data_IF_997222001641
#
_entry.id   IF_997222001641
#
_cell.length_a   1.000
_cell.length_b   1.000
_cell.length_c   1.000
_cell.angle_alpha   90.00
_cell.angle_beta   90.00
_cell.angle_gamma   90.00
#
_symmetry.space_group_name_H-M   'P 1'
#
loop_
_entity.id
_entity.type
_entity.pdbx_description
1 polymer ?
#
# COMPACT_ATOMS: atom_id res chain seq x y z
N UNK A 1 24.62 82.87 2.66
CA UNK A 1 25.64 82.34 1.66
C UNK A 1 25.82 80.56 2.59
N UNK A 2 26.18 80.38 1.18
CA UNK A 2 26.39 78.72 0.70
C UNK A 2 25.44 77.42 1.30
N UNK A 3 24.92 76.78 1.15
CA UNK A 3 25.21 75.12 -0.01
C UNK A 3 25.53 74.26 1.12
N UNK A 4 24.49 73.32 1.30
CA UNK A 4 25.03 71.36 0.43
C UNK A 4 24.21 70.77 0.60
N UNK A 5 23.88 70.29 -0.44
CA UNK A 5 23.55 68.65 -0.29
C UNK A 5 23.02 67.92 0.44
N UNK A 6 22.04 67.31 1.12
CA UNK A 6 21.78 65.95 1.63
C UNK A 6 20.89 64.98 1.16
N UNK A 7 20.54 64.54 -0.30
CA UNK A 7 19.81 63.46 -0.58
C UNK A 7 19.59 62.16 0.25
N UNK A 8 19.08 61.71 1.07
CA UNK A 8 19.26 60.56 1.83
C UNK A 8 18.27 59.51 1.01
N UNK A 9 17.98 58.79 0.32
CA UNK A 9 17.43 57.83 -0.12
C UNK A 9 17.76 56.79 0.48
N UNK A 10 16.67 56.20 1.68
CA UNK A 10 16.60 55.26 2.43
C UNK A 10 15.94 53.83 1.31
N UNK A 11 16.87 53.30 0.75
CA UNK A 11 16.85 52.09 -0.02
C UNK A 11 16.59 50.91 1.36
N UNK A 12 15.15 50.73 1.38
CA UNK A 12 14.81 49.53 2.27
C UNK A 12 15.02 48.33 1.24
N UNK A 13 16.49 47.60 1.72
CA UNK A 13 16.64 46.15 1.50
C UNK A 13 15.98 45.48 2.24
N UNK A 14 14.84 45.00 1.57
CA UNK A 14 13.90 44.25 2.16
C UNK A 14 14.95 42.93 2.17
N UNK A 15 15.88 42.49 3.32
CA UNK A 15 16.50 41.37 3.46
C UNK A 15 15.14 39.98 3.23
N UNK A 16 15.30 39.41 2.20
CA UNK A 16 14.72 38.16 1.80
C UNK A 16 15.17 37.10 3.11
N UNK A 17 15.04 36.95 4.28
CA UNK A 17 15.37 35.65 5.22
C UNK A 17 15.03 34.56 4.50
N UNK A 18 15.81 33.96 4.00
CA UNK A 18 15.63 32.75 3.33
C UNK A 18 15.09 31.72 4.42
N UNK A 19 14.07 30.83 4.23
CA UNK A 19 13.87 29.67 5.24
C UNK A 19 14.98 28.92 5.56
N UNK A 20 14.56 28.47 6.91
CA UNK A 20 16.11 27.95 7.23
C UNK A 20 16.56 26.73 6.10
N UNK A 21 17.24 25.97 6.02
CA UNK A 21 17.65 24.98 5.14
C UNK A 21 16.59 23.85 6.37
N UNK A 22 15.92 22.81 5.43
CA UNK A 22 15.28 21.65 5.92
C UNK A 22 16.20 20.85 6.74
N UNK A 23 15.95 20.36 8.40
CA UNK A 23 17.31 19.63 8.80
C UNK A 23 17.94 18.69 8.02
N UNK A 24 18.97 18.33 8.25
CA UNK A 24 19.76 16.92 7.75
C UNK A 24 18.97 15.83 8.30
N UNK A 25 18.73 15.23 6.94
CA UNK A 25 18.08 13.96 7.21
C UNK A 25 18.70 13.12 8.16
N UNK A 26 17.83 12.70 9.57
CA UNK A 26 18.35 11.70 10.38
C UNK A 26 18.80 10.18 9.82
N UNK A 27 20.35 10.38 9.60
CA UNK A 27 20.74 8.88 9.14
C UNK A 27 20.53 7.82 10.36
N UNK A 28 19.41 7.26 10.48
CA UNK A 28 19.72 6.18 11.12
C UNK A 28 20.89 4.90 11.00
N UNK A 29 21.43 4.21 11.88
CA UNK A 29 22.10 3.50 11.92
C UNK A 29 21.43 2.31 11.33
N UNK A 30 21.79 1.66 10.01
CA UNK A 30 21.22 0.44 9.60
C UNK A 30 21.31 -1.13 10.58
N UNK A 31 20.69 -1.48 11.19
CA UNK A 31 20.19 -2.69 12.36
C UNK A 31 20.73 -3.47 11.08
N UNK A 32 21.72 -3.95 11.06
CA UNK A 32 22.11 -5.53 10.08
C UNK A 32 21.76 -6.41 10.39
N UNK A 33 21.05 -6.92 11.70
CA UNK A 33 19.86 -7.87 11.79
C UNK A 33 18.38 -7.65 12.65
N UNK A 34 17.52 -6.65 12.05
CA UNK A 34 16.46 -6.42 12.39
C UNK A 34 15.35 -7.65 12.74
N UNK A 35 15.57 -8.52 11.82
CA UNK A 35 14.57 -9.37 11.84
C UNK A 35 13.40 -8.63 10.63
N UNK A 36 13.44 -7.57 10.54
CA UNK A 36 12.63 -6.94 9.40
C UNK A 36 12.31 -7.23 7.89
N UNK A 37 13.63 -8.37 7.70
CA UNK A 37 14.03 -8.81 6.64
C UNK A 37 14.53 -7.39 5.64
N UNK A 38 14.45 -8.08 3.96
CA UNK A 38 14.88 -7.28 3.87
C UNK A 38 13.87 -6.37 2.37
N UNK A 39 14.22 -4.89 2.58
CA UNK A 39 13.00 -3.99 1.18
C UNK A 39 13.83 -4.45 0.22
N UNK A 40 12.54 -4.30 -0.60
CA UNK A 40 13.17 -4.73 -2.04
C UNK A 40 12.03 -4.70 -3.29
N UNK A 41 11.13 -3.95 -2.54
CA UNK A 41 10.52 -1.82 -3.12
C UNK A 41 9.69 -1.23 -2.38
N UNK A 42 9.69 -0.16 -3.15
CA UNK A 42 9.44 0.61 -1.96
C UNK A 42 8.30 1.97 -3.11
N UNK A 43 7.41 1.83 -3.60
CA UNK A 43 6.40 1.84 -4.93
C UNK A 43 5.36 2.99 -4.26
N UNK A 44 5.51 4.38 -5.02
CA UNK A 44 3.68 5.27 -4.81
C UNK A 44 2.74 5.05 -4.98
N UNK A 45 1.54 4.67 -4.42
CA UNK A 45 0.46 4.32 -4.34
C UNK A 45 -0.67 5.44 -4.59
N UNK A 46 -1.58 5.78 -5.25
CA UNK A 46 -2.58 6.66 -4.84
C UNK A 46 -3.82 5.75 -4.92
N UNK A 47 -4.99 5.96 -4.05
CA UNK A 47 -6.21 4.98 -3.72
C UNK A 47 -7.60 6.09 -3.71
N UNK A 48 -8.24 6.03 -4.59
CA UNK A 48 -9.66 7.03 -5.07
C UNK A 48 -10.29 6.59 -4.07
N UNK A 49 -10.37 5.66 -3.63
CA UNK A 49 -11.43 5.82 -2.20
C UNK A 49 -10.82 6.35 -0.96
N UNK A 50 -9.79 5.98 -0.70
CA UNK A 50 -9.14 6.38 0.24
C UNK A 50 -8.61 5.08 0.98
N UNK A 51 -7.90 5.06 2.25
CA UNK A 51 -7.65 4.10 3.11
C UNK A 51 -6.92 4.65 4.08
N UNK A 52 -7.55 4.10 5.68
CA UNK A 52 -7.51 4.04 6.70
C UNK A 52 -5.76 3.92 7.24
N UNK A 53 -5.09 4.72 8.07
CA UNK A 53 -3.95 4.83 8.43
C UNK A 53 -4.31 5.23 10.16
N UNK A 54 -3.09 4.73 10.85
CA UNK A 54 -3.38 4.91 12.40
C UNK A 54 -2.00 6.04 12.57
N UNK A 55 -1.85 7.26 12.98
CA UNK A 55 -0.96 7.87 13.45
C UNK A 55 -0.58 7.45 14.52
N UNK A 56 0.46 6.97 15.15
CA UNK A 56 0.55 6.68 16.27
C UNK A 56 1.18 7.10 17.57
N UNK A 57 1.50 8.46 17.11
CA UNK A 57 1.73 9.16 18.48
C UNK A 57 0.74 10.12 19.30
N UNK A 58 -0.20 10.18 17.99
CA UNK A 58 -1.92 10.66 18.26
C UNK A 58 -3.08 9.93 18.61
N UNK A 59 -2.89 8.25 18.14
CA UNK A 59 -3.81 7.42 17.52
C UNK A 59 -4.65 8.04 17.03
N UNK A 60 -4.41 9.18 16.66
CA UNK A 60 -5.55 9.32 15.21
C UNK A 60 -5.92 8.60 14.20
N UNK A 61 -6.83 8.42 13.89
CA UNK A 61 -7.62 7.34 12.59
C UNK A 61 -7.77 8.29 11.18
N UNK A 62 -6.90 8.41 10.30
CA UNK A 62 -7.07 9.35 9.08
C UNK A 62 -7.45 8.68 7.93
N UNK A 63 -8.40 9.03 7.02
CA UNK A 63 -8.01 8.63 5.57
C UNK A 63 -7.17 9.48 4.37
N UNK A 64 -6.72 8.41 4.07
CA UNK A 64 -5.76 8.99 3.26
C UNK A 64 -5.66 8.79 1.91
N UNK A 65 -5.48 9.17 0.91
CA UNK A 65 -5.57 8.68 -0.69
C UNK A 65 -3.51 8.18 -1.60
N UNK A 66 -2.92 9.12 -0.92
CA UNK A 66 -1.49 8.85 -1.11
C UNK A 66 -0.68 7.62 -0.07
N UNK A 67 -0.01 7.18 -0.87
CA UNK A 67 0.60 6.00 -0.05
C UNK A 67 1.93 5.54 -0.23
N UNK A 68 2.52 4.30 0.38
CA UNK A 68 3.38 3.85 -0.25
C UNK A 68 3.27 2.11 -0.13
N UNK A 69 3.33 1.30 -1.06
CA UNK A 69 3.46 0.30 -0.93
C UNK A 69 4.68 -0.44 -1.16
N UNK A 70 5.51 -1.39 0.69
CA UNK A 70 6.32 -1.29 0.41
C UNK A 70 6.48 -2.82 0.39
N UNK A 71 7.32 -3.33 -0.26
CA UNK A 71 7.86 -5.14 -0.13
C UNK A 71 8.95 -5.61 0.48
N UNK A 72 7.91 -6.13 1.86
CA UNK A 72 9.49 -7.21 2.34
C UNK A 72 10.25 -8.61 1.86
N UNK A 73 11.02 -8.77 2.01
CA UNK A 73 11.24 -10.18 2.04
C UNK A 73 12.28 -10.84 3.06
N UNK A 74 11.72 -11.83 3.35
CA UNK A 74 12.79 -12.72 4.43
C UNK A 74 12.16 -12.12 6.31
N UNK A 75 11.12 -11.74 6.18
CA UNK A 75 10.76 -10.87 7.22
C UNK A 75 10.43 -12.30 8.98
N UNK A 76 11.20 -11.93 9.49
CA UNK A 76 11.44 -13.31 10.54
C UNK A 76 9.76 -13.92 11.42
N UNK A 77 9.03 -14.07 10.97
CA UNK A 77 7.98 -14.66 11.88
C UNK A 77 8.28 -14.80 13.18
N UNK A 78 9.40 -15.86 13.51
CA UNK A 78 9.28 -16.20 15.05
C UNK A 78 10.22 -15.30 16.35
N UNK A 79 10.70 -14.45 15.30
CA UNK A 79 10.62 -12.67 16.08
C UNK A 79 9.68 -12.01 16.38
N UNK A 80 9.28 -11.62 15.41
CA UNK A 80 7.66 -10.95 14.89
C UNK A 80 6.43 -11.66 15.98
N UNK A 81 6.35 -12.80 16.08
CA UNK A 81 5.33 -13.45 16.87
C UNK A 81 5.62 -14.57 17.56
N UNK A 82 6.45 -14.40 19.00
CA UNK A 82 6.62 -15.20 20.22
C UNK A 82 5.76 -15.41 20.35
N UNK A 83 5.42 -17.36 20.57
CA UNK A 83 4.69 -17.91 21.08
C UNK A 83 3.81 -17.49 22.35
N UNK A 84 3.03 -17.40 22.49
CA UNK A 84 1.91 -16.26 23.80
C UNK A 84 1.91 -14.80 24.02
N UNK A 85 1.98 -14.03 22.41
CA UNK A 85 1.70 -12.78 22.83
C UNK A 85 1.03 -12.00 21.62
N UNK A 86 0.31 -11.06 21.63
CA UNK A 86 -0.30 -10.31 20.74
C UNK A 86 0.73 -10.00 19.54
N UNK A 87 0.29 -9.75 18.41
CA UNK A 87 1.69 -9.55 16.72
C UNK A 87 2.10 -8.02 17.53
N UNK A 88 3.43 -7.92 17.43
CA UNK A 88 4.07 -6.31 17.20
C UNK A 88 3.32 -5.87 16.26
N UNK A 89 3.03 -4.24 15.96
CA UNK A 89 2.90 -3.91 14.76
C UNK A 89 3.88 -3.71 13.91
N UNK A 90 3.84 -3.39 12.85
CA UNK A 90 4.82 -2.45 11.85
C UNK A 90 4.49 -1.17 11.25
N UNK A 91 5.42 -0.09 11.73
CA UNK A 91 5.44 1.11 11.66
C UNK A 91 6.22 2.19 10.95
N UNK A 92 5.63 2.85 9.99
CA UNK A 92 6.59 3.68 9.57
C UNK A 92 6.98 4.88 9.52
N UNK A 93 8.17 5.70 9.83
CA UNK A 93 8.04 6.78 10.59
C UNK A 93 7.27 6.49 12.51
N UNK A 94 6.00 7.51 12.03
CA UNK A 94 4.69 7.18 13.17
C UNK A 94 3.86 6.77 12.70
N UNK A 95 3.77 6.00 11.07
CA UNK A 95 2.31 5.77 11.19
C UNK A 95 2.11 4.39 11.08
N UNK A 96 1.18 3.51 11.85
CA UNK A 96 1.09 2.17 11.62
C UNK A 96 0.57 1.96 10.00
N UNK A 97 1.54 0.93 9.56
CA UNK A 97 1.21 0.43 8.10
C UNK A 97 0.11 -0.90 8.50
N UNK A 98 -0.80 -0.69 7.09
CA UNK A 98 -1.22 -2.19 6.85
C UNK A 98 -1.13 -3.45 6.26
N UNK A 99 -0.85 -4.24 6.96
CA UNK A 99 -0.68 -5.72 6.31
C UNK A 99 -1.84 -5.92 4.69
N UNK A 100 -1.13 -5.72 3.52
CA UNK A 100 -1.69 -6.31 2.67
C UNK A 100 -1.96 -7.41 1.85
N UNK A 101 -0.47 -8.37 2.20
CA UNK A 101 -0.21 -9.48 1.94
C UNK A 101 0.74 -9.73 3.21
N UNK A 102 -0.47 -10.66 4.05
CA UNK A 102 0.25 -11.13 5.11
C UNK A 102 1.27 -12.40 5.10
N UNK A 103 2.17 -12.38 6.06
CA UNK A 103 3.53 -13.74 6.06
C UNK A 103 3.36 -15.02 6.20
N UNK A 104 1.44 -15.43 7.29
CA UNK A 104 1.48 -16.35 7.74
C UNK A 104 1.51 -17.27 6.31
N UNK A 105 0.97 -17.12 5.20
CA UNK A 105 0.91 -17.73 3.55
C UNK A 105 2.60 -17.94 3.28
N UNK A 106 3.08 -18.63 3.76
CA UNK A 106 4.14 -19.59 3.71
C UNK A 106 5.21 -18.83 2.53
N UNK A 107 6.20 -18.29 3.42
CA UNK A 107 7.56 -18.06 2.67
C UNK A 107 7.55 -16.99 1.08
N UNK A 108 6.69 -16.03 1.53
CA UNK A 108 6.37 -15.14 0.42
C UNK A 108 6.58 -13.49 1.07
N UNK A 109 6.60 -12.86 0.35
CA UNK A 109 7.36 -11.50 0.28
C UNK A 109 5.85 -11.25 1.40
N UNK A 110 6.59 -10.42 2.55
CA UNK A 110 5.07 -9.07 3.29
C UNK A 110 5.24 -8.11 2.13
N UNK A 111 3.94 -7.60 2.16
CA UNK A 111 3.37 -6.55 1.20
C UNK A 111 2.69 -5.56 2.10
N UNK A 112 3.15 -4.15 2.47
CA UNK A 112 2.44 -3.37 3.30
C UNK A 112 1.92 -2.23 2.61
N UNK A 113 1.11 -1.65 3.22
CA UNK A 113 0.47 -0.47 2.60
C UNK A 113 0.64 0.97 3.98
N UNK A 114 1.32 1.69 3.41
CA UNK A 114 1.40 3.07 4.44
C UNK A 114 1.32 4.55 4.07
N UNK A 115 0.66 5.25 4.94
CA UNK A 115 0.61 6.98 4.37
C UNK A 115 2.19 7.77 3.96
N UNK A 116 1.93 7.74 2.63
CA UNK A 116 3.18 8.51 2.09
C UNK A 116 3.97 9.35 2.69
N UNK A 117 4.89 9.13 3.34
CA UNK A 117 5.66 10.03 3.69
C UNK A 117 6.22 11.70 2.44
N UNK A 118 6.74 12.42 3.26
CA UNK A 118 7.91 13.59 1.81
C UNK A 118 8.36 12.71 0.88
N UNK A 119 8.30 13.24 -0.63
CA UNK A 119 9.57 11.86 -1.18
C UNK A 119 10.83 12.52 -0.90
N UNK A 120 11.79 11.82 -1.66
CA UNK A 120 12.92 11.34 -1.16
C UNK A 120 13.51 11.70 0.17
N UNK A 121 13.08 11.50 1.19
CA UNK A 121 13.30 11.24 2.67
C UNK A 121 13.67 10.34 3.19
N UNK A 122 14.53 10.16 3.98
CA UNK A 122 14.70 8.76 4.88
C UNK A 122 14.03 8.37 5.79
N UNK A 123 13.29 7.44 5.59
CA UNK A 123 11.98 7.19 7.07
C UNK A 123 12.35 5.58 7.80
N UNK A 124 12.36 5.67 9.08
CA UNK A 124 12.51 4.60 9.35
C UNK A 124 11.57 3.05 9.30
N UNK A 125 11.40 2.94 9.00
CA UNK A 125 10.45 1.31 9.31
C UNK A 125 10.80 0.28 10.40
N UNK A 126 10.21 0.17 11.44
CA UNK A 126 10.41 -0.13 12.92
C UNK A 126 9.04 -1.32 13.17
N UNK A 127 9.21 -1.95 14.87
CA UNK A 127 8.39 -2.67 15.16
C UNK A 127 7.97 -2.84 16.62
N UNK A 128 6.73 -2.40 17.07
CA UNK A 128 6.43 -2.08 18.19
C UNK A 128 6.97 -3.52 19.12
N UNK A 129 7.20 -3.11 20.36
CA UNK A 129 7.16 -4.39 21.63
C UNK A 129 6.09 -5.10 21.61
N UNK A 130 6.91 -6.48 21.49
CA UNK A 130 5.49 -7.46 21.27
C UNK A 130 4.59 -7.57 22.77
N UNK A 131 5.05 -6.93 23.94
CA UNK A 131 4.15 -7.01 25.04
C UNK A 131 3.56 -5.37 24.86
N UNK A 132 3.86 -4.69 24.04
CA UNK A 132 3.05 -3.24 23.38
C UNK A 132 1.93 -4.14 22.22
N UNK A 133 1.10 -4.48 22.81
CA UNK A 133 -0.44 -4.38 22.44
C UNK A 133 -1.01 -3.84 21.19
N UNK A 134 -2.16 -3.62 20.59
CA UNK A 134 -2.48 -2.63 19.96
C UNK A 134 -3.25 -1.51 20.81
N UNK A 135 -3.32 -1.72 22.08
CA UNK A 135 -3.55 -0.55 22.94
C UNK A 135 -1.99 0.35 23.12
N UNK A 136 -2.20 1.50 21.87
CA UNK A 136 -0.68 1.67 22.01
C UNK A 136 -0.30 2.99 22.59
N UNK A 137 0.87 2.49 23.03
CA UNK A 137 1.93 3.71 23.15
C UNK A 137 1.91 5.31 22.85
N UNK A 138 1.04 6.09 23.29
CA UNK A 138 1.56 7.55 22.91
C UNK A 138 2.08 8.33 23.18
N UNK A 139 2.63 9.49 22.69
CA UNK A 139 3.17 10.61 22.98
C UNK A 139 4.25 9.74 23.15
N UNK A 140 4.94 10.47 24.22
CA UNK A 140 6.33 10.21 25.06
C UNK A 140 6.61 8.77 24.90
N UNK A 141 6.25 7.99 25.08
CA UNK A 141 6.27 6.32 25.44
C UNK A 141 6.40 5.82 23.81
N UNK A 142 5.74 6.81 22.56
CA UNK A 142 6.01 6.05 21.49
C UNK A 142 7.29 6.52 20.64
N UNK A 143 7.61 7.56 20.88
CA UNK A 143 8.41 8.62 20.06
C UNK A 143 9.60 7.51 21.21
N UNK A 144 9.62 7.19 22.32
CA UNK A 144 10.82 6.82 23.18
C UNK A 144 10.81 5.21 22.40
N UNK A 145 10.11 4.80 22.11
CA UNK A 145 10.01 3.10 21.37
C UNK A 145 10.30 3.27 20.15
N UNK A 146 10.14 4.43 19.20
CA UNK A 146 10.84 4.40 18.18
C UNK A 146 11.92 4.83 17.78
N UNK A 147 12.75 5.71 18.83
CA UNK A 147 13.91 5.79 18.70
C UNK A 147 14.70 4.82 19.37
N UNK A 148 14.20 3.71 20.43
CA UNK A 148 14.70 2.57 20.53
C UNK A 148 14.70 1.50 19.26
N UNK A 149 14.02 1.27 18.92
CA UNK A 149 14.25 0.29 17.34
C UNK A 149 14.66 1.14 16.48
N UNK A 150 14.46 2.40 16.04
CA UNK A 150 15.52 3.10 15.18
C UNK A 150 16.59 3.45 15.61
N UNK A 151 17.48 2.82 16.52
CA UNK A 151 18.83 2.72 17.04
C UNK A 151 19.39 1.83 16.81
N UNK A 152 20.64 1.78 16.81
CA UNK A 152 21.86 0.82 16.86
C UNK A 152 21.83 -0.58 16.84
N UNK A 153 21.08 -0.71 17.80
CA UNK A 153 20.86 -2.39 18.42
C UNK A 153 19.29 -2.54 18.05
N UNK A 154 18.49 -1.41 17.43
CA UNK A 154 17.14 -1.63 17.79
C UNK A 154 17.11 -2.43 16.15
N UNK A 155 15.27 -2.93 16.42
CA UNK A 155 14.29 -3.65 15.28
C UNK A 155 13.92 -2.88 14.07
N UNK A 156 14.77 -1.85 13.37
CA UNK A 156 14.56 -0.98 12.55
C UNK A 156 15.08 -1.34 11.54
N UNK A 157 14.76 -0.97 10.45
CA UNK A 157 15.94 -0.18 8.42
C UNK A 157 15.06 1.00 8.41
N UNK A 158 16.15 1.54 7.79
CA UNK A 158 15.77 2.83 6.86
C UNK A 158 15.32 2.81 5.70
N UNK A 159 13.99 3.39 5.09
CA UNK A 159 13.69 3.46 3.56
C UNK A 159 13.53 4.89 3.07
N UNK A 160 14.20 4.85 2.08
CA UNK A 160 14.36 5.94 1.06
C UNK A 160 12.89 6.09 0.38
N UNK A 161 12.49 7.40 0.97
CA UNK A 161 10.99 7.41 -0.07
C UNK A 161 11.21 7.94 -1.22
N UNK A 162 10.52 7.14 -2.41
CA UNK A 162 10.72 7.42 -3.66
C UNK A 162 10.53 8.70 -4.27
N UNK A 163 11.41 9.54 -5.17
CA UNK A 163 11.45 10.85 -5.43
C UNK A 163 9.80 11.32 -5.61
N UNK A 164 9.69 12.83 -6.10
CA UNK A 164 8.30 13.37 -5.90
C UNK A 164 7.64 12.74 -7.39
N UNK A 165 8.38 12.53 -8.79
CA UNK A 165 8.31 12.17 -10.10
C UNK A 165 8.26 10.50 -10.45
N UNK A 166 9.00 9.74 -8.86
CA UNK A 166 8.31 8.79 -9.36
C UNK A 166 7.14 8.17 -9.80
N UNK A 167 7.24 7.19 -10.73
CA UNK A 167 5.83 6.68 -11.44
C UNK A 167 4.53 6.68 -9.84
N UNK A 168 3.35 6.57 -9.97
CA UNK A 168 2.48 6.34 -8.88
C UNK A 168 1.28 5.62 -9.67
N UNK A 169 1.39 4.08 -8.68
CA UNK A 169 0.00 3.08 -9.35
C UNK A 169 -0.92 3.67 -9.03
N UNK A 170 -2.04 3.56 -9.46
CA UNK A 170 -3.30 3.77 -9.11
C UNK A 170 -4.43 2.57 -9.04
N UNK A 171 -5.09 2.87 -8.02
CA UNK A 171 -6.06 1.92 -7.90
C UNK A 171 -7.44 2.70 -7.26
N UNK A 172 -8.60 1.92 -7.48
CA UNK A 172 -9.95 2.55 -7.10
C UNK A 172 -10.11 2.35 -5.99
N UNK A 173 -9.73 0.95 -5.07
CA UNK A 173 -10.38 1.23 -3.41
C UNK A 173 -8.97 0.48 -2.83
N UNK A 174 -9.27 0.19 -1.59
CA UNK A 174 -7.94 -0.90 -1.17
C UNK A 174 -7.98 -2.10 -1.12
N UNK A 175 -9.52 -2.60 -1.60
CA UNK A 175 -10.26 -4.55 -2.12
C UNK A 175 -9.41 -4.44 -3.75
N UNK A 176 -9.20 -3.34 -4.49
CA UNK A 176 -8.64 -3.85 -5.60
C UNK A 176 -7.42 -3.80 -5.66
N UNK A 177 -6.95 -2.98 -4.23
CA UNK A 177 -4.90 -2.90 -4.20
C UNK A 177 -4.74 -4.41 -3.40
N UNK A 178 -5.12 -5.25 -2.71
CA UNK A 178 -5.58 -5.98 -2.10
C UNK A 178 -5.57 -7.48 -3.03
N UNK A 179 -6.54 -7.11 -4.33
CA UNK A 179 -6.76 -8.07 -5.16
C UNK A 179 -4.90 -8.70 -6.07
N UNK A 180 -4.80 -7.11 -6.17
CA UNK A 180 -3.54 -6.91 -7.59
C UNK A 180 -2.52 -7.50 -6.45
N UNK A 181 -2.62 -7.39 -5.43
CA UNK A 181 -0.77 -7.62 -4.54
C UNK A 181 -1.41 -8.77 -4.19
N UNK A 182 -2.61 -9.45 -3.71
CA UNK A 182 -2.30 -10.84 -2.73
C UNK A 182 -1.88 -12.03 -3.77
N UNK A 183 -2.01 -11.46 -5.36
CA UNK A 183 -2.06 -12.67 -6.49
C UNK A 183 -0.71 -13.08 -6.76
N UNK A 184 -0.30 -14.46 -6.03
CA UNK A 184 1.29 -15.05 -7.18
C UNK A 184 1.41 -15.11 -8.69
N UNK A 185 2.08 -14.61 -9.12
CA UNK A 185 2.22 -14.88 -10.79
C UNK A 185 2.70 -16.08 -11.10
N UNK A 186 3.82 -16.48 -9.93
CA UNK A 186 4.48 -17.76 -10.00
C UNK A 186 4.33 -18.65 -8.30
N UNK A 187 4.80 -19.99 -8.75
CA UNK A 187 4.78 -20.95 -7.30
C UNK A 187 5.66 -21.28 -7.74
N UNK A 188 6.71 -21.43 -6.29
CA UNK A 188 8.03 -22.72 -6.75
C UNK A 188 8.40 -22.87 -8.19
N UNK A 189 8.35 -21.54 -9.11
CA UNK A 189 9.20 -21.33 -10.44
C UNK A 189 8.45 -21.37 -11.36
N UNK A 190 7.55 -22.24 -11.05
CA UNK A 190 6.55 -22.59 -12.01
C UNK A 190 5.40 -21.02 -11.90
N UNK A 191 5.55 -20.38 -13.55
CA UNK A 191 4.63 -19.70 -13.94
C UNK A 191 3.05 -20.17 -13.54
N UNK A 192 2.14 -18.96 -13.13
CA UNK A 192 0.96 -19.15 -12.92
C UNK A 192 -0.20 -19.38 -14.42
N UNK A 193 0.07 -18.89 -15.64
CA UNK A 193 -0.39 -19.68 -16.38
C UNK A 193 -0.87 -21.74 -16.51
N UNK A 194 0.39 -22.13 -16.04
CA UNK A 194 0.75 -23.05 -16.20
C UNK A 194 0.12 -23.58 -15.02
N UNK A 195 0.31 -23.53 -13.76
CA UNK A 195 -0.57 -23.42 -12.11
C UNK A 195 -2.10 -23.50 -12.77
N UNK A 196 -2.74 -22.61 -13.15
CA UNK A 196 -3.75 -22.26 -13.53
C UNK A 196 -4.28 -23.29 -14.52
N UNK A 197 -3.69 -23.15 -15.34
CA UNK A 197 -4.14 -24.74 -16.80
C UNK A 197 -3.98 -25.72 -15.62
N UNK A 198 -3.60 -26.55 -14.93
CA UNK A 198 -3.36 -27.79 -13.97
C UNK A 198 -4.54 -27.61 -13.42
N UNK A 199 -5.12 -26.65 -12.51
CA UNK A 199 -6.27 -26.30 -11.45
C UNK A 199 -7.32 -26.21 -12.44
N UNK A 200 -7.53 -25.93 -13.55
CA UNK A 200 -8.38 -25.81 -14.72
C UNK A 200 -9.25 -24.39 -14.52
N UNK A 201 -8.57 -23.50 -13.93
CA UNK A 201 -8.68 -21.83 -14.29
C UNK A 201 -8.25 -21.10 -15.42
N UNK A 202 -9.36 -20.42 -15.66
CA UNK A 202 -8.99 -20.20 -17.15
C UNK A 202 -8.57 -18.32 -16.82
N UNK A 203 -9.12 -17.64 -15.31
CA UNK A 203 -8.71 -16.24 -15.13
C UNK A 203 -8.88 -16.43 -13.98
N UNK A 204 -8.58 -14.52 -13.19
CA UNK A 204 -8.97 -14.58 -11.80
C UNK A 204 -8.05 -14.96 -10.87
N UNK A 205 -8.71 -14.89 -9.46
CA UNK A 205 -7.63 -15.71 -8.64
C UNK A 205 -8.26 -17.11 -8.06
N UNK A 206 -6.82 -17.86 -7.63
CA UNK A 206 -7.52 -19.31 -6.84
C UNK A 206 -6.92 -19.29 -5.89
N UNK A 207 -7.55 -20.00 -4.82
CA UNK A 207 -6.60 -19.86 -3.39
C UNK A 207 -6.44 -21.83 -3.47
N UNK A 208 -4.96 -21.97 -3.22
CA UNK A 208 -4.80 -23.05 -3.07
C UNK A 208 -4.01 -23.67 -1.74
N UNK A 209 -3.60 -24.82 -1.74
CA UNK A 209 -2.43 -25.42 -0.56
C UNK A 209 -1.47 -24.29 -0.43
N UNK A 210 -0.83 -23.51 -1.20
CA UNK A 210 0.87 -22.55 -0.99
C UNK A 210 0.07 -21.50 -1.03
N UNK A 211 -1.11 -20.50 -1.22
CA UNK A 211 -1.43 -19.36 -0.82
C UNK A 211 -2.08 -19.17 -2.34
N UNK A 212 -3.16 -17.76 -2.77
CA UNK A 212 -3.60 -17.56 -3.57
C UNK A 212 -2.79 -16.87 -5.02
N UNK A 213 -3.42 -17.69 -6.34
CA UNK A 213 -2.89 -17.45 -7.58
C UNK A 213 -2.93 -16.70 -8.42
N UNK A 214 -2.94 -15.52 -8.94
CA UNK A 214 -3.02 -14.95 -10.23
C UNK A 214 -3.57 -15.62 -11.83
N UNK A 215 -4.41 -16.12 -12.13
CA UNK A 215 -4.33 -16.61 -13.55
C UNK A 215 -4.63 -15.58 -14.73
N UNK A 216 -4.55 -13.99 -13.89
CA UNK A 216 -4.94 -12.99 -14.85
C UNK A 216 -5.94 -12.60 -15.22
N UNK A 217 -6.71 -12.22 -16.71
CA UNK A 217 -7.73 -11.70 -17.17
C UNK A 217 -7.89 -11.91 -18.35
N UNK A 218 -9.28 -12.39 -18.70
CA UNK A 218 -9.99 -12.96 -19.75
C UNK A 218 -9.35 -12.06 -21.12
N UNK A 219 -9.54 -12.88 -22.46
CA UNK A 219 -9.26 -11.88 -23.31
C UNK A 219 -10.63 -10.79 -24.08
N UNK A 220 -9.89 -9.75 -24.43
CA UNK A 220 -10.50 -8.99 -24.78
C UNK A 220 -12.55 -9.06 -25.20
N UNK A 221 -13.58 -8.64 -24.58
CA UNK A 221 -15.01 -8.80 -24.97
C UNK A 221 -15.09 -9.70 -23.98
N UNK A 222 -14.04 -10.53 -23.02
CA UNK A 222 -14.69 -11.64 -22.16
C UNK A 222 -15.01 -10.69 -20.42
N UNK A 223 -15.41 -11.67 -20.35
CA UNK A 223 -15.26 -11.51 -18.57
C UNK A 223 -15.34 -12.94 -17.86
N UNK A 224 -14.61 -12.57 -16.44
CA UNK A 224 -14.26 -13.47 -15.56
C UNK A 224 -15.18 -14.20 -14.83
N UNK A 225 -15.74 -15.28 -14.76
CA UNK A 225 -17.04 -15.50 -14.16
C UNK A 225 -16.51 -16.13 -12.53
N UNK A 226 -17.35 -15.96 -11.77
CA UNK A 226 -17.12 -16.72 -10.23
C UNK A 226 -16.36 -18.08 -10.55
N UNK A 227 -16.77 -18.94 -11.72
CA UNK A 227 -16.35 -20.13 -11.94
C UNK A 227 -14.74 -20.30 -12.07
N UNK A 228 -14.16 -19.19 -12.63
CA UNK A 228 -12.63 -18.46 -12.66
C UNK A 228 -12.79 -18.92 -14.70
N UNK A 229 -13.85 -18.79 -15.27
CA UNK A 229 -13.50 -19.15 -16.74
C UNK A 229 -14.38 -18.20 -17.43
N UNK A 230 -13.82 -17.62 -18.84
CA UNK A 230 -13.90 -16.68 -19.72
C UNK A 230 -14.96 -16.78 -20.22
N UNK A 231 -15.73 -15.93 -20.18
CA UNK A 231 -17.28 -16.01 -20.59
C UNK A 231 -17.54 -15.01 -21.69
N UNK A 232 -18.19 -15.19 -22.71
CA UNK A 232 -18.93 -13.90 -23.62
C UNK A 232 -19.93 -13.39 -23.22
N UNK A 233 -20.27 -12.01 -22.01
CA UNK A 233 -21.63 -11.76 -21.86
C UNK A 233 -22.07 -11.14 -23.36
N UNK A 234 -23.90 -12.24 -22.84
CA UNK A 234 -24.52 -11.74 -24.28
C UNK A 234 -25.01 -9.84 -23.77
N UNK A 235 -25.44 -9.41 -25.02
CA UNK A 235 -25.85 -8.23 -25.34
C UNK A 235 -27.67 -8.30 -25.38
N UNK A 236 -28.58 -6.97 -24.89
CA UNK A 236 -30.00 -7.07 -25.01
C UNK A 236 -30.27 -6.84 -26.40
N UNK A 237 -29.71 -6.78 -27.22
CA UNK A 237 -29.37 -7.07 -28.99
C UNK A 237 -29.35 -8.69 -29.52
N UNK A 238 -27.84 -9.55 -28.78
CA UNK A 238 -28.24 -10.98 -28.96
C UNK A 238 -29.37 -11.25 -28.49
N UNK A 239 -29.47 -11.26 -27.32
CA UNK A 239 -30.78 -11.82 -26.54
C UNK A 239 -32.24 -11.59 -27.11
N UNK A 240 -32.11 -10.57 -27.81
CA UNK A 240 -33.67 -10.27 -28.75
C UNK A 240 -34.47 -9.32 -27.96
N UNK A 241 -33.68 -9.09 -26.96
CA UNK A 241 -34.79 -8.05 -25.48
C UNK A 241 -34.70 -6.43 -25.65
N UNK A 242 -36.05 -6.27 -25.88
CA UNK A 242 -36.45 -4.71 -25.82
C UNK A 242 -35.96 -3.64 -24.86
N UNK A 243 -36.67 -4.52 -23.62
CA UNK A 243 -36.70 -3.86 -22.66
C UNK A 243 -36.59 -4.78 -21.58
N UNK A 244 -36.39 -4.51 -20.18
CA UNK A 244 -36.30 -5.30 -18.66
C UNK A 244 -35.08 -4.77 -18.16
N UNK A 245 -35.18 -4.73 -16.58
CA UNK A 245 -33.62 -4.03 -16.41
C UNK A 245 -32.40 -5.36 -15.59
N UNK A 246 -33.38 -6.42 -15.67
CA UNK A 246 -32.28 -7.66 -14.61
C UNK A 246 -32.96 -8.70 -15.94
N UNK A 247 -32.03 -8.58 -17.30
CA UNK A 247 -31.93 -9.39 -17.97
C UNK A 247 -30.70 -10.31 -17.85
N UNK A 248 -30.14 -11.37 -17.74
CA UNK A 248 -29.06 -12.48 -17.32
C UNK A 248 -28.25 -12.18 -18.55
N UNK A 249 -26.51 -11.97 -18.61
CA UNK A 249 -25.67 -12.37 -19.50
C UNK A 249 -25.67 -13.04 -20.14
N UNK A 250 -25.80 -14.29 -18.89
CA UNK A 250 -25.11 -15.74 -19.60
C UNK A 250 -23.96 -16.08 -18.68
N UNK A 251 -23.09 -14.65 -17.79
CA UNK A 251 -22.28 -14.79 -17.42
C UNK A 251 -21.68 -14.24 -16.15
N UNK A 252 -23.24 -14.46 -15.27
CA UNK A 252 -23.69 -13.99 -13.91
C UNK A 252 -23.77 -12.30 -13.67
N UNK A 253 -23.61 -11.86 -14.61
CA UNK A 253 -24.17 -10.52 -14.56
C UNK A 253 -25.65 -10.17 -15.44
N UNK A 254 -26.12 -9.38 -14.72
CA UNK A 254 -27.40 -8.52 -15.06
C UNK A 254 -27.07 -7.26 -16.47
N UNK A 255 -27.82 -7.20 -17.03
CA UNK A 255 -28.01 -6.24 -18.34
C UNK A 255 -29.17 -5.23 -17.87
N UNK A 256 -28.98 -4.11 -18.03
CA UNK A 256 -30.52 -3.26 -18.25
C UNK A 256 -30.75 -2.79 -19.60
N UNK A 257 -31.71 -3.43 -20.15
CA UNK A 257 -32.08 -3.18 -21.22
C UNK A 257 -33.12 -2.45 -21.86
N UNK A 258 -33.55 -1.46 -20.55
CA UNK A 258 -34.70 -0.18 -20.56
C UNK A 258 -35.74 -1.00 -19.67
N UNK A 259 -36.52 -0.16 -19.68
CA UNK A 259 -37.62 -0.04 -18.88
C UNK A 259 -38.77 -0.22 -19.76
N UNK A 260 -39.53 -1.57 -19.20
CA UNK A 260 -40.38 -2.42 -20.25
C UNK A 260 -41.80 -1.37 -20.08
N UNK A 261 -42.66 -1.25 -21.22
CA UNK A 261 -43.76 -0.52 -21.37
C UNK A 261 -44.75 -1.33 -20.57
N UNK A 262 -45.42 -0.39 -19.87
CA UNK A 262 -46.51 -0.58 -18.69
C UNK A 262 -47.44 -1.23 -19.86
N UNK A 263 -48.20 -2.48 -19.35
CA UNK A 263 -49.38 -2.85 -20.23
C UNK A 263 -50.82 -2.16 -19.63
#
# INVERSE_FOLDING_TARGET
MLRLCGLLLLGLTLACTEPPPPPAPRTWPRSQNSGLGTVTSVERVHITRGFTVFRGDTQEEVTVHEGLLIKLQGLNWTEFMPRAMPPPSLVLGDSYVEMIVDPFSFRSSTVILTEAPPPGTEVGLWMTPPWEGPTLSRGAEFKKAQTRELGAKGRGVNIRTPAAEAPVSSYLSLEVLREKVGGRRSMNGVPAPELCAHVQVACGFKETAHGRIDCGVCPQGQTCTADNTCCTPATCASLGRSCGTVVPDGCGFALDCGACPVR
#
